data_IF_896010311581
#
_entry.id   IF_896010311581
#
_cell.length_a   1.000
_cell.length_b   1.000
_cell.length_c   1.000
_cell.angle_alpha   90.00
_cell.angle_beta   90.00
_cell.angle_gamma   90.00
#
_symmetry.space_group_name_H-M   'P 1'
#
loop_
_entity.id
_entity.type
_entity.pdbx_description
1 polymer ?
#
# COMPACT_ATOMS: atom_id res chain seq x y z
N UNK A 1 3.69 -1.34 -21.53
CA UNK A 1 3.22 -2.38 -20.00
C UNK A 1 3.84 -2.72 -19.07
N UNK A 2 3.59 -2.65 -18.02
CA UNK A 2 4.46 -2.96 -16.86
C UNK A 2 4.51 -4.55 -16.33
N UNK A 3 5.42 -5.20 -16.20
CA UNK A 3 5.86 -6.78 -15.71
C UNK A 3 5.75 -6.46 -14.29
N UNK A 4 6.47 -4.90 -13.91
CA UNK A 4 6.28 -5.21 -12.09
C UNK A 4 5.29 -5.43 -11.84
N UNK A 5 5.48 -5.99 -10.35
CA UNK A 5 4.71 -6.68 -9.62
C UNK A 5 4.08 -4.81 -8.66
N UNK A 6 2.64 -4.61 -8.88
CA UNK A 6 1.91 -4.22 -8.08
C UNK A 6 1.74 -4.59 -6.78
N UNK A 7 2.16 -3.73 -5.02
CA UNK A 7 1.46 -4.47 -4.29
C UNK A 7 0.51 -3.55 -3.19
N UNK A 8 -0.69 -3.73 -3.12
CA UNK A 8 -1.65 -2.75 -2.55
C UNK A 8 -1.98 -3.06 -1.48
N UNK A 9 -1.55 -2.20 -0.63
CA UNK A 9 -1.48 -2.31 1.14
C UNK A 9 -2.92 -1.46 1.69
N UNK A 10 -3.71 -2.49 2.67
CA UNK A 10 -4.57 -1.54 3.21
C UNK A 10 -4.24 -1.22 4.58
N UNK A 11 -3.64 0.26 4.17
CA UNK A 11 -2.82 1.01 5.65
C UNK A 11 -3.11 0.70 6.84
N UNK A 12 -4.65 1.12 6.76
CA UNK A 12 -4.91 1.06 8.60
C UNK A 12 -4.88 -0.16 9.17
N UNK A 13 -5.38 -1.09 9.02
CA UNK A 13 -4.82 -2.54 9.01
C UNK A 13 -3.63 -3.05 9.34
N UNK A 14 -2.65 -2.38 8.75
CA UNK A 14 -1.49 -2.96 8.36
C UNK A 14 -0.96 -1.89 10.13
N UNK A 15 -1.18 -0.64 9.62
CA UNK A 15 -0.29 0.55 11.00
C UNK A 15 -1.18 -0.05 12.22
N UNK A 16 -2.66 -0.27 12.30
CA UNK A 16 -3.38 -0.82 13.36
C UNK A 16 -2.31 -1.56 14.20
N UNK A 17 -1.88 -2.20 13.55
CA UNK A 17 -1.19 -3.89 14.31
C UNK A 17 0.48 -3.21 15.09
N UNK A 18 0.50 -2.37 14.39
CA UNK A 18 2.07 -1.20 14.35
C UNK A 18 2.15 -0.97 15.97
N UNK A 19 0.85 -0.75 16.68
CA UNK A 19 0.43 0.76 17.93
C UNK A 19 1.12 1.58 17.74
N UNK A 20 0.92 2.42 18.60
CA UNK A 20 1.06 3.87 18.82
C UNK A 20 0.46 5.05 18.37
N UNK A 21 1.16 6.25 18.14
CA UNK A 21 0.24 7.38 17.25
C UNK A 21 0.15 7.09 16.12
N UNK A 22 -1.71 6.82 16.24
CA UNK A 22 -2.10 7.10 14.70
C UNK A 22 -1.32 8.27 13.88
N UNK A 23 -1.24 8.93 14.01
CA UNK A 23 -0.19 9.51 12.71
C UNK A 23 1.12 9.52 12.50
N UNK A 24 1.33 8.94 13.59
CA UNK A 24 3.10 8.42 13.60
C UNK A 24 2.70 6.80 12.53
N UNK A 25 2.10 6.24 12.88
CA UNK A 25 2.14 4.73 12.67
C UNK A 25 1.81 5.01 11.21
N UNK A 26 0.95 5.72 10.69
CA UNK A 26 1.25 5.85 8.82
C UNK A 26 2.33 6.33 8.37
N UNK A 27 2.67 7.33 8.80
CA UNK A 27 3.99 8.19 8.34
C UNK A 27 5.21 6.92 8.38
N UNK A 28 5.27 5.54 9.46
CA UNK A 28 6.23 5.31 9.79
C UNK A 28 6.01 3.69 8.68
N UNK A 29 4.48 3.39 8.64
CA UNK A 29 4.23 2.70 7.58
C UNK A 29 4.60 2.72 6.47
N UNK A 30 4.64 4.01 5.70
CA UNK A 30 4.48 4.90 4.58
C UNK A 30 6.58 4.69 4.42
N UNK A 31 7.45 5.17 5.30
CA UNK A 31 8.46 4.48 5.03
C UNK A 31 9.25 3.71 5.11
N UNK A 32 8.40 2.55 5.66
CA UNK A 32 9.05 0.94 5.56
C UNK A 32 8.31 0.56 4.03
N UNK A 33 7.46 0.72 3.60
CA UNK A 33 6.93 0.74 2.62
C UNK A 33 7.86 0.85 1.02
N UNK A 34 8.29 2.19 1.75
CA UNK A 34 9.44 3.06 0.33
C UNK A 34 10.49 2.23 0.86
N UNK A 35 11.02 2.10 1.86
CA UNK A 35 12.37 1.06 1.27
C UNK A 35 12.20 -0.29 1.15
N UNK A 36 11.20 -0.78 1.20
CA UNK A 36 10.91 -2.28 0.23
C UNK A 36 10.92 -2.28 -1.10
N UNK A 37 9.81 -1.32 -1.37
CA UNK A 37 9.46 -0.78 -2.57
C UNK A 37 11.01 -0.58 -3.53
N UNK A 38 11.46 0.34 -2.78
CA UNK A 38 13.22 0.17 -3.49
C UNK A 38 13.79 -1.18 -3.90
N UNK A 39 14.07 -1.87 -2.14
CA UNK A 39 14.55 -3.03 -2.34
C UNK A 39 14.30 -4.06 -3.39
N UNK A 40 12.90 -4.48 -3.17
CA UNK A 40 12.55 -5.38 -4.23
C UNK A 40 11.77 -4.89 -5.55
N UNK A 41 12.21 -3.69 -6.17
CA UNK A 41 11.54 -3.26 -7.31
C UNK A 41 10.65 -3.45 -7.91
N UNK A 42 9.79 -3.21 -7.07
CA UNK A 42 8.18 -3.11 -7.26
C UNK A 42 7.26 -1.45 -6.44
N UNK A 43 6.38 -1.76 -7.42
CA UNK A 43 5.25 -0.65 -6.74
C UNK A 43 4.90 -0.74 -6.21
N UNK A 44 3.97 0.13 -4.78
CA UNK A 44 2.96 0.35 -3.96
C UNK A 44 2.10 0.95 -4.05
N UNK A 45 0.74 1.06 -3.45
CA UNK A 45 -0.45 1.77 -3.37
C UNK A 45 -1.04 1.47 -1.90
N UNK A 46 -0.72 2.71 -0.89
CA UNK A 46 -1.38 2.10 0.48
C UNK A 46 -2.40 3.05 0.20
N UNK A 47 -3.34 2.09 0.62
CA UNK A 47 -4.94 2.75 0.76
C UNK A 47 -5.24 3.28 2.28
N UNK A 48 -5.45 4.57 2.59
CA UNK A 48 -6.08 4.48 4.37
C UNK A 48 -7.26 5.13 4.06
N UNK A 49 -7.74 4.92 5.30
CA UNK A 49 -9.69 5.22 5.06
C UNK A 49 -9.81 6.85 5.08
N UNK A 50 -10.81 7.57 5.24
CA UNK A 50 -10.62 8.98 5.90
C UNK A 50 -10.35 9.84 4.30
N UNK A 51 -10.15 11.00 5.06
CA UNK A 51 -9.91 12.07 4.38
C UNK A 51 -8.15 12.12 4.70
N UNK A 52 -7.45 13.00 3.70
CA UNK A 52 -6.46 13.16 3.61
C UNK A 52 -5.89 13.66 1.97
N UNK A 53 -4.51 14.00 1.86
CA UNK A 53 -3.92 14.53 0.46
C UNK A 53 -3.30 13.46 -0.10
N UNK A 54 -3.39 12.83 -1.33
CA UNK A 54 -3.04 11.88 -1.62
C UNK A 54 -1.54 11.72 -2.38
N UNK A 55 -0.37 11.21 -2.17
CA UNK A 55 1.00 11.59 -2.48
C UNK A 55 1.65 10.47 -2.67
N UNK A 56 2.86 10.82 -3.65
CA UNK A 56 3.83 9.84 -4.16
C UNK A 56 4.53 10.02 -3.75
N UNK A 57 5.55 9.11 -2.71
CA UNK A 57 6.84 8.72 -2.38
C UNK A 57 7.56 7.88 -2.98
N UNK A 58 8.87 8.26 -3.96
CA UNK A 58 9.08 7.30 -4.74
C UNK A 58 8.33 5.75 -5.51
N UNK A 59 8.17 5.03 -5.20
CA UNK A 59 7.70 3.67 -5.83
C UNK A 59 6.25 3.71 -5.33
N UNK A 60 6.17 4.59 -4.24
CA UNK A 60 4.94 4.22 -3.08
C UNK A 60 3.74 5.51 -3.35
N UNK A 61 2.67 5.03 -3.63
CA UNK A 61 1.46 6.05 -4.15
C UNK A 61 0.73 5.85 -2.47
N UNK A 62 0.21 6.98 -2.29
CA UNK A 62 -0.51 6.84 -0.80
C UNK A 62 -1.81 7.70 -1.57
N UNK A 63 -3.08 6.65 -1.05
CA UNK A 63 -3.91 7.51 -1.39
C UNK A 63 -5.40 7.08 -0.20
N UNK A 64 -6.51 8.14 0.13
CA UNK A 64 -7.22 8.45 0.98
C UNK A 64 -8.59 7.71 0.31
N UNK A 65 -9.15 6.98 1.09
CA UNK A 65 -10.80 6.89 0.26
C UNK A 65 -12.01 8.07 -0.07
N UNK A 66 -11.64 8.69 1.31
CA UNK A 66 -12.18 9.79 1.37
C UNK A 66 -13.59 9.30 1.79
N UNK A 67 -14.81 9.95 0.92
CA UNK A 67 -16.47 9.32 1.63
C UNK A 67 -16.71 7.72 1.63
N UNK A 68 -15.93 7.09 0.64
CA UNK A 68 -15.47 5.76 0.58
C UNK A 68 -15.04 5.03 1.62
N UNK A 69 -14.86 3.27 1.49
CA UNK A 69 -14.47 2.93 2.57
C UNK A 69 -12.40 2.65 2.01
N UNK A 70 -11.60 1.86 2.47
CA UNK A 70 -10.43 1.56 2.13
C UNK A 70 -10.35 0.25 0.94
N UNK A 71 -11.75 -1.01 1.37
CA UNK A 71 -12.36 -1.94 1.12
C UNK A 71 -12.27 -1.80 0.01
N UNK A 72 -13.30 -0.74 -0.90
CA UNK A 72 -13.73 -0.39 -1.80
C UNK A 72 -12.62 -0.17 -2.98
N UNK A 73 -11.78 0.64 -2.53
CA UNK A 73 -10.84 1.70 -3.61
C UNK A 73 -9.73 0.32 -3.50
N UNK A 74 -9.97 -0.58 -2.90
CA UNK A 74 -8.83 -1.41 -2.91
C UNK A 74 -9.20 -2.40 -3.68
N UNK A 75 -10.27 -3.06 -3.56
CA UNK A 75 -10.65 -4.06 -4.95
C UNK A 75 -11.09 -2.81 -5.75
N UNK A 76 -11.43 -1.94 -6.22
CA UNK A 76 -11.69 -0.93 -7.50
C UNK A 76 -10.36 -0.99 -8.39
N UNK A 77 -8.79 -0.87 -7.42
CA UNK A 77 -7.95 -0.24 -7.89
C UNK A 77 -6.66 -1.73 -8.52
N UNK A 78 -6.95 -2.87 -7.48
CA UNK A 78 -6.37 -4.55 -7.79
C UNK A 78 -7.53 -4.75 -9.29
N UNK A 79 -8.49 -4.41 -9.16
CA UNK A 79 -9.43 -5.09 -10.51
C UNK A 79 -8.63 -4.32 -11.51
N UNK A 80 -8.74 -3.15 -11.83
CA UNK A 80 -8.14 -2.25 -12.80
C UNK A 80 -6.71 -2.61 -12.82
N UNK A 81 -5.74 -2.68 -11.99
CA UNK A 81 -4.29 -2.72 -12.19
C UNK A 81 -4.11 -4.28 -12.51
N UNK A 82 -5.25 -5.14 -12.36
CA UNK A 82 -4.76 -6.38 -12.73
C UNK A 82 -4.86 -6.87 -13.84
N UNK A 83 -5.64 -5.89 -14.93
CA UNK A 83 -5.55 -5.61 -16.43
C UNK A 83 -4.30 -5.28 -16.69
N UNK A 84 -3.25 -5.03 -16.35
CA UNK A 84 -2.18 -4.63 -17.15
C UNK A 84 -0.72 -5.40 -16.09
N UNK A 85 -0.94 -5.84 -15.12
CA UNK A 85 0.42 -6.01 -14.20
C UNK A 85 -0.36 -7.22 -12.54
N UNK A 86 0.96 -7.77 -12.95
CA UNK A 86 0.70 -8.98 -11.59
C UNK A 86 0.11 -7.49 -9.99
N UNK A 87 -0.58 -8.73 -9.41
CA UNK A 87 -1.21 -7.67 -8.25
C UNK A 87 -1.02 -8.29 -7.66
N UNK A 88 -1.00 -7.76 -5.87
CA UNK A 88 -1.15 -8.15 -4.77
C UNK A 88 -1.50 -7.41 -3.36
N UNK A 89 -2.67 -8.41 -3.10
CA UNK A 89 -3.17 -7.36 -1.84
C UNK A 89 -2.60 -7.73 -0.52
N UNK A 90 -2.16 -6.65 -0.03
CA UNK A 90 -1.76 -7.52 1.32
C UNK A 90 -2.51 -6.42 2.46
N UNK A 91 -2.61 -7.17 3.90
CA UNK A 91 -3.43 -6.64 4.94
C UNK A 91 -2.81 -6.75 6.17
N UNK A 92 -1.42 -7.33 6.25
CA UNK A 92 -1.18 -7.76 6.64
C UNK A 92 0.86 -7.24 6.97
N UNK A 93 1.63 -6.74 7.80
CA UNK A 93 3.07 -6.40 7.59
C UNK A 93 4.02 -7.69 7.58
N UNK A 94 3.44 -8.84 7.94
CA UNK A 94 4.19 -9.72 7.85
C UNK A 94 4.25 -10.12 6.02
N UNK A 95 2.78 -10.63 5.65
CA UNK A 95 2.91 -10.70 4.51
C UNK A 95 3.38 -9.46 3.37
N UNK A 96 3.47 -8.44 3.61
CA UNK A 96 4.29 -7.51 2.91
C UNK A 96 5.62 -7.56 2.88
N UNK A 97 6.08 -7.77 3.77
CA UNK A 97 7.83 -8.10 4.22
C UNK A 97 8.02 -9.20 3.67
N UNK A 98 7.05 -10.36 3.39
CA UNK A 98 7.51 -11.44 2.50
C UNK A 98 7.47 -11.13 0.64
N UNK A 99 6.19 -10.66 0.71
CA UNK A 99 6.10 -10.49 -0.98
C UNK A 99 7.21 -9.54 -1.51
N UNK A 100 7.40 -8.17 -0.62
CA UNK A 100 8.54 -7.02 -1.16
C UNK A 100 9.76 -7.84 -0.84
N UNK A 101 10.26 -8.74 -0.47
CA UNK A 101 11.47 -9.35 -0.76
C UNK A 101 11.52 -10.57 -1.35
N UNK A 102 10.46 -11.05 -2.14
CA UNK A 102 10.74 -12.00 -3.33
C UNK A 102 10.19 -11.07 -4.64
N UNK A 103 10.24 -9.92 -4.48
CA UNK A 103 10.01 -8.92 -5.76
C UNK A 103 11.64 -8.50 -6.29
#
# INVERSE_FOLDING_TARGET
MSDLLLIIVDGDNVAHRRGGDPSRMRDDLVTDVSNYAEQAGCDVSVVFDGHGRDISVGRVRVRFAGAESADTIIERLAHRSSLERPVTVVSSDTVLRHVAARG
#
